data_IF_488160489625
#
_entry.id   IF_488160489625
#
_cell.length_a   1.000
_cell.length_b   1.000
_cell.length_c   1.000
_cell.angle_alpha   90.00
_cell.angle_beta   90.00
_cell.angle_gamma   90.00
#
_symmetry.space_group_name_H-M   'P 1'
#
loop_
_entity.id
_entity.type
_entity.pdbx_description
1 polymer ?
#
# COMPACT_ATOMS: atom_id res chain seq x y z
N UNK A 1 15.87 -54.53 12.89
CA UNK A 1 14.77 -53.63 12.51
C UNK A 1 15.16 -52.26 12.95
N UNK A 2 14.95 -51.13 12.65
CA UNK A 2 15.54 -50.21 12.66
C UNK A 2 14.90 -49.02 11.88
N UNK A 3 14.00 -49.12 11.45
CA UNK A 3 13.08 -47.72 10.80
C UNK A 3 13.56 -46.63 11.49
N UNK A 4 14.36 -46.05 10.21
CA UNK A 4 14.87 -44.47 10.72
C UNK A 4 13.58 -43.64 9.69
N UNK A 5 12.94 -43.03 10.33
CA UNK A 5 11.81 -42.16 9.92
C UNK A 5 12.79 -40.73 9.66
N UNK A 6 13.13 -39.95 8.50
CA UNK A 6 13.29 -38.74 7.60
C UNK A 6 11.94 -38.07 8.31
N UNK A 7 12.52 -36.91 9.50
CA UNK A 7 12.46 -35.45 9.57
C UNK A 7 12.55 -34.64 8.54
N UNK A 8 12.12 -34.39 7.57
CA UNK A 8 11.70 -32.93 6.94
C UNK A 8 11.27 -32.36 7.80
N UNK A 9 12.31 -31.82 8.02
CA UNK A 9 12.79 -29.71 8.64
C UNK A 9 12.57 -29.33 7.52
N UNK A 10 11.18 -28.34 6.89
CA UNK A 10 10.81 -27.52 6.15
C UNK A 10 11.20 -26.18 6.59
N UNK A 11 12.14 -25.58 6.73
CA UNK A 11 12.64 -24.29 7.18
C UNK A 11 11.44 -23.18 7.03
N UNK A 12 10.53 -23.44 6.15
CA UNK A 12 9.62 -21.90 5.07
C UNK A 12 8.25 -22.10 6.25
N UNK A 13 7.68 -23.08 7.20
CA UNK A 13 6.82 -22.86 8.09
C UNK A 13 6.93 -22.10 9.15
N UNK A 14 8.80 -21.42 9.90
CA UNK A 14 8.54 -21.31 10.85
C UNK A 14 9.16 -19.47 10.44
N UNK A 15 9.19 -18.96 9.03
CA UNK A 15 9.16 -17.76 8.69
C UNK A 15 7.65 -17.43 8.47
N UNK A 16 7.31 -17.94 7.79
CA UNK A 16 5.73 -17.35 7.87
C UNK A 16 4.88 -17.11 9.24
N UNK A 17 5.48 -18.00 10.32
CA UNK A 17 4.81 -18.29 11.05
C UNK A 17 5.35 -17.17 12.38
N UNK A 18 6.51 -16.73 12.17
CA UNK A 18 7.35 -15.57 13.16
C UNK A 18 6.49 -13.74 12.40
N UNK A 19 6.80 -13.96 11.04
CA UNK A 19 6.05 -13.01 10.37
C UNK A 19 4.84 -12.33 10.97
N UNK A 20 3.90 -13.93 11.00
CA UNK A 20 2.51 -13.41 11.09
C UNK A 20 2.43 -13.00 12.57
N UNK A 21 3.26 -13.78 13.66
CA UNK A 21 3.35 -12.90 15.02
C UNK A 21 4.34 -11.93 15.68
N UNK A 22 4.67 -11.30 14.77
CA UNK A 22 5.42 -9.51 14.95
C UNK A 22 4.73 -8.38 13.96
N UNK A 23 4.27 -9.07 12.38
CA UNK A 23 4.19 -7.81 11.86
C UNK A 23 2.46 -8.10 11.44
N UNK A 24 1.72 -9.35 12.74
CA UNK A 24 -0.06 -9.31 12.29
C UNK A 24 -0.36 -10.18 11.45
N UNK A 25 -1.36 -10.73 11.13
CA UNK A 25 -1.93 -11.41 9.99
C UNK A 25 -2.42 -10.53 9.21
N UNK A 26 -1.86 -10.88 8.41
CA UNK A 26 -2.65 -10.00 6.83
C UNK A 26 -4.26 -11.00 6.74
N UNK A 27 -5.15 -9.89 7.40
CA UNK A 27 -6.37 -10.33 6.77
C UNK A 27 -6.92 -10.31 5.26
N UNK A 28 -6.22 -9.91 4.35
CA UNK A 28 -6.60 -10.00 2.85
C UNK A 28 -4.80 -10.22 2.13
N UNK A 29 -4.12 -11.25 2.80
CA UNK A 29 -3.11 -11.53 1.65
C UNK A 29 -2.98 -11.18 0.21
N UNK A 30 -3.02 -10.22 -0.21
CA UNK A 30 -3.05 -10.41 -2.04
C UNK A 30 -1.77 -11.40 -2.84
N UNK A 31 -1.73 -12.12 -1.89
CA UNK A 31 -0.28 -13.35 -2.54
C UNK A 31 -1.50 -14.58 -1.93
N UNK A 32 -2.36 -14.71 -1.26
CA UNK A 32 -3.40 -15.89 -1.01
C UNK A 32 -3.93 -17.04 -2.15
N UNK A 33 -3.91 -16.23 -3.35
CA UNK A 33 -4.15 -16.34 -4.90
C UNK A 33 -3.09 -16.39 -5.82
N UNK A 34 -1.62 -16.38 -5.18
CA UNK A 34 -0.95 -16.29 -6.59
C UNK A 34 0.03 -17.69 -6.08
N UNK A 35 0.03 -18.34 -7.37
CA UNK A 35 0.58 -20.48 -7.05
C UNK A 35 1.84 -19.57 -7.33
N UNK A 36 2.51 -20.68 -6.39
CA UNK A 36 3.84 -20.52 -5.71
C UNK A 36 5.03 -20.84 -7.21
N UNK A 37 4.49 -21.19 -8.30
CA UNK A 37 5.22 -21.69 -9.33
C UNK A 37 5.36 -20.42 -9.93
N UNK A 38 4.36 -19.05 -9.82
CA UNK A 38 4.60 -17.96 -10.76
C UNK A 38 5.36 -16.75 -9.68
N UNK A 39 5.37 -16.88 -8.57
CA UNK A 39 6.30 -16.79 -7.48
C UNK A 39 8.02 -16.77 -8.22
N UNK A 40 7.92 -18.42 -8.48
CA UNK A 40 9.65 -18.80 -8.44
C UNK A 40 9.52 -18.28 -10.05
N UNK A 41 8.69 -18.97 -11.02
CA UNK A 41 8.70 -17.57 -12.99
C UNK A 41 9.54 -16.82 -12.20
N UNK A 42 8.83 -15.55 -11.86
CA UNK A 42 9.24 -14.03 -11.86
C UNK A 42 10.57 -13.76 -10.93
N UNK A 43 10.38 -14.19 -9.71
CA UNK A 43 11.42 -14.18 -7.87
C UNK A 43 12.29 -15.01 -7.55
N UNK A 44 11.80 -16.45 -8.34
CA UNK A 44 12.68 -17.67 -8.12
C UNK A 44 14.55 -17.16 -8.21
N UNK A 45 15.05 -17.77 -7.27
CA UNK A 45 16.76 -17.87 -7.53
C UNK A 45 17.29 -18.69 -8.17
N UNK A 46 15.91 -19.78 -9.25
CA UNK A 46 16.17 -20.87 -9.76
C UNK A 46 16.92 -20.70 -10.99
N UNK A 47 18.16 -19.96 -11.38
CA UNK A 47 18.77 -20.06 -12.82
C UNK A 47 20.27 -20.63 -11.93
N UNK A 48 20.85 -21.38 -12.89
CA UNK A 48 22.19 -22.00 -12.47
C UNK A 48 22.97 -21.24 -11.53
N UNK A 49 23.61 -21.66 -10.83
CA UNK A 49 24.16 -21.22 -9.68
C UNK A 49 25.91 -20.46 -10.43
N UNK A 50 25.13 -18.87 -10.26
CA UNK A 50 26.36 -18.15 -11.16
C UNK A 50 27.26 -18.65 -10.08
N UNK A 51 28.86 -19.18 -10.26
CA UNK A 51 29.83 -18.80 -9.78
C UNK A 51 30.17 -17.00 -9.43
N UNK A 52 29.80 -16.40 -8.68
CA UNK A 52 30.07 -15.29 -8.18
C UNK A 52 31.90 -15.15 -8.03
N UNK A 53 32.56 -13.99 -8.40
CA UNK A 53 34.41 -13.51 -7.89
C UNK A 53 33.93 -13.40 -6.40
N UNK A 54 35.32 -13.37 -5.73
CA UNK A 54 35.23 -13.53 -4.07
C UNK A 54 34.43 -11.87 -3.75
N UNK A 55 34.32 -10.79 -4.59
CA UNK A 55 34.44 -9.42 -4.15
C UNK A 55 32.91 -9.23 -4.57
N UNK A 56 31.92 -9.99 -5.27
CA UNK A 56 31.06 -9.79 -5.96
C UNK A 56 29.45 -9.72 -4.88
N UNK A 57 29.03 -8.77 -4.18
CA UNK A 57 27.60 -9.09 -3.10
C UNK A 57 26.44 -9.50 -4.22
N UNK A 58 25.70 -9.64 -4.32
CA UNK A 58 24.54 -10.25 -4.87
C UNK A 58 23.55 -9.22 -5.00
N UNK A 59 24.00 -7.79 -5.38
CA UNK A 59 23.40 -6.90 -4.90
C UNK A 59 23.20 -5.94 -5.94
N UNK A 60 23.47 -6.76 -7.68
CA UNK A 60 23.13 -5.80 -8.77
C UNK A 60 23.76 -5.07 -9.37
N UNK A 61 25.31 -4.62 -8.86
CA UNK A 61 25.66 -3.31 -9.43
C UNK A 61 27.04 -3.99 -9.89
N UNK A 62 26.70 -4.51 -11.25
CA UNK A 62 28.06 -5.09 -12.19
C UNK A 62 28.15 -2.89 -13.11
N UNK A 63 29.57 -2.82 -12.89
CA UNK A 63 29.89 -1.15 -12.97
C UNK A 63 29.94 -1.67 -14.59
N UNK A 64 29.52 -0.65 -15.42
CA UNK A 64 29.33 0.26 -16.40
C UNK A 64 30.56 -0.92 -17.50
N UNK A 65 29.75 -1.41 -18.50
CA UNK A 65 29.94 -2.10 -19.74
C UNK A 65 29.70 -1.51 -20.58
N UNK A 66 30.10 -0.80 -21.30
CA UNK A 66 29.68 -0.14 -22.87
C UNK A 66 29.95 -1.69 -23.82
N UNK A 67 28.65 -2.05 -23.96
CA UNK A 67 28.49 -3.05 -24.74
C UNK A 67 27.16 -2.91 -26.01
N UNK A 68 27.48 -1.86 -27.03
CA UNK A 68 26.78 -1.40 -28.39
C UNK A 68 26.53 -2.76 -28.93
N UNK A 69 25.10 -3.51 -28.78
CA UNK A 69 24.40 -4.38 -29.24
C UNK A 69 23.34 -4.08 -29.92
N UNK A 70 23.30 -3.51 -31.29
CA UNK A 70 22.47 -3.33 -32.24
C UNK A 70 21.48 -4.94 -32.58
N UNK A 71 20.73 -4.97 -31.37
CA UNK A 71 19.40 -5.94 -31.18
C UNK A 71 18.34 -4.79 -31.46
N UNK A 72 17.48 -4.71 -33.19
CA UNK A 72 16.75 -4.00 -33.39
C UNK A 72 15.38 -5.33 -33.40
N UNK A 73 15.28 -5.33 -32.12
CA UNK A 73 13.88 -5.96 -31.48
C UNK A 73 13.15 -5.33 -30.36
N UNK A 74 12.11 -5.29 -29.67
CA UNK A 74 11.36 -4.66 -28.76
C UNK A 74 12.08 -4.73 -27.31
N UNK A 75 12.55 -4.09 -27.11
CA UNK A 75 13.85 -4.08 -25.71
C UNK A 75 12.73 -5.33 -24.74
N UNK A 76 13.60 -6.35 -23.88
CA UNK A 76 12.81 -7.63 -23.21
C UNK A 76 12.27 -6.67 -21.66
N UNK A 77 12.68 -5.38 -21.36
CA UNK A 77 12.29 -4.27 -21.08
C UNK A 77 10.62 -4.04 -21.43
N UNK A 78 10.42 -3.61 -22.26
CA UNK A 78 9.26 -3.43 -22.85
C UNK A 78 8.55 -4.37 -23.32
N UNK A 79 8.73 -5.59 -23.40
CA UNK A 79 7.83 -6.61 -23.36
C UNK A 79 7.13 -6.78 -22.17
N UNK A 80 8.21 -6.66 -21.25
CA UNK A 80 8.27 -7.47 -19.75
C UNK A 80 6.89 -6.28 -18.90
N UNK A 81 7.15 -4.65 -19.19
CA UNK A 81 6.22 -3.61 -18.90
C UNK A 81 4.83 -4.02 -20.06
N UNK A 82 5.01 -4.13 -20.77
CA UNK A 82 3.62 -4.53 -21.68
C UNK A 82 2.84 -5.74 -21.23
N UNK A 83 3.62 -6.92 -21.00
CA UNK A 83 2.82 -7.98 -19.85
C UNK A 83 2.70 -7.75 -18.54
N UNK A 84 3.51 -7.09 -17.57
CA UNK A 84 3.04 -6.31 -16.41
C UNK A 84 1.53 -5.31 -16.45
N UNK A 85 1.61 -4.38 -17.22
CA UNK A 85 0.37 -3.64 -17.36
C UNK A 85 -0.72 -4.23 -17.67
N UNK A 86 -0.63 -5.28 -18.45
CA UNK A 86 -1.53 -5.78 -19.13
C UNK A 86 -2.37 -7.04 -17.59
N UNK A 87 -1.57 -7.65 -16.69
CA UNK A 87 -1.99 -8.82 -15.60
C UNK A 87 -2.40 -7.64 -14.62
N UNK A 88 -1.99 -6.61 -14.06
CA UNK A 88 -2.04 -5.44 -13.77
C UNK A 88 -3.43 -5.37 -13.53
N UNK A 89 -3.66 -4.58 -15.00
CA UNK A 89 -4.84 -3.53 -15.10
C UNK A 89 -6.21 -4.41 -15.29
N UNK A 90 -6.21 -5.97 -14.60
CA UNK A 90 -7.33 -7.05 -14.36
C UNK A 90 -7.61 -6.55 -12.79
N UNK A 91 -6.93 -6.55 -11.75
CA UNK A 91 -6.42 -5.83 -10.17
C UNK A 91 -6.94 -4.82 -10.07
N UNK A 92 -6.90 -3.65 -11.02
CA UNK A 92 -6.98 -2.55 -10.58
C UNK A 92 -8.43 -2.19 -11.32
N UNK A 93 -9.21 -2.72 -10.14
CA UNK A 93 -10.73 -2.69 -10.03
C UNK A 93 -11.51 -1.28 -9.23
N UNK A 94 -10.92 -0.97 -9.41
CA UNK A 94 -11.72 0.47 -8.62
C UNK A 94 -12.09 1.67 -9.87
N UNK A 95 -13.31 1.46 -9.93
CA UNK A 95 -13.73 2.48 -11.12
C UNK A 95 -13.26 4.10 -10.39
N UNK A 96 -12.96 5.27 -10.66
CA UNK A 96 -12.58 6.16 -10.36
C UNK A 96 -13.60 6.60 -9.65
N UNK A 97 -13.61 6.27 -7.91
CA UNK A 97 -14.70 6.66 -7.42
C UNK A 97 -14.69 8.03 -7.27
N UNK A 98 -16.08 8.46 -6.93
CA UNK A 98 -16.58 9.56 -6.59
C UNK A 98 -15.61 10.42 -5.50
N UNK A 99 -14.94 9.36 -4.53
CA UNK A 99 -13.81 10.67 -4.27
C UNK A 99 -12.55 11.32 -4.75
N UNK A 100 -12.40 10.88 -6.22
CA UNK A 100 -11.00 11.53 -6.89
C UNK A 100 -11.79 12.85 -7.83
N UNK A 101 -13.18 12.91 -7.90
CA UNK A 101 -13.85 14.24 -8.76
C UNK A 101 -14.19 14.73 -7.69
N UNK A 102 -14.51 14.24 -6.52
CA UNK A 102 -14.74 15.28 -5.19
C UNK A 102 -13.53 16.12 -4.62
N UNK A 103 -12.57 15.06 -4.53
CA UNK A 103 -11.35 15.84 -4.02
C UNK A 103 -10.89 16.49 -5.24
N UNK A 104 -10.76 16.61 -6.78
CA UNK A 104 -10.22 17.19 -7.39
C UNK A 104 -11.13 18.68 -7.26
N UNK A 105 -12.64 18.92 -7.17
CA UNK A 105 -13.46 20.04 -6.88
C UNK A 105 -13.22 20.65 -5.54
N UNK A 106 -12.58 19.81 -4.58
CA UNK A 106 -12.35 20.44 -2.77
C UNK A 106 -10.99 20.79 -3.44
N UNK A 107 -9.93 20.60 -3.95
CA UNK A 107 -8.58 21.36 -4.08
C UNK A 107 -8.54 22.47 -4.72
N UNK A 108 -9.65 23.05 -5.31
CA UNK A 108 -9.73 23.79 -5.98
C UNK A 108 -11.04 25.16 -5.04
N UNK A 109 -10.83 24.70 -3.98
CA UNK A 109 -11.68 25.56 -2.82
C UNK A 109 -10.00 25.72 -1.90
N UNK A 110 -9.34 27.21 -1.82
CA UNK A 110 -8.29 27.03 -1.18
C UNK A 110 -8.63 27.21 0.08
N UNK A 111 -9.84 27.84 0.92
CA UNK A 111 -10.39 28.22 1.94
C UNK A 111 -10.86 26.93 3.10
N UNK A 112 -11.30 25.80 2.27
CA UNK A 112 -11.44 24.89 3.16
C UNK A 112 -10.59 23.82 3.51
N UNK A 113 -9.36 24.65 4.63
CA UNK A 113 -8.57 23.63 5.20
C UNK A 113 -9.34 23.45 6.34
N UNK A 114 -9.42 21.33 6.83
CA UNK A 114 -9.97 20.90 7.44
C UNK A 114 -8.71 20.87 9.14
N UNK A 115 -9.28 21.66 9.95
CA UNK A 115 -9.27 21.77 11.36
C UNK A 115 -8.54 20.39 12.09
N UNK A 116 -7.56 20.67 13.25
CA UNK A 116 -7.05 19.48 13.80
C UNK A 116 -6.04 18.37 12.76
N UNK A 117 -5.15 18.88 11.80
CA UNK A 117 -4.57 18.48 10.85
C UNK A 117 -2.95 18.90 10.88
N UNK A 118 -2.66 19.91 11.69
CA UNK A 118 -1.58 20.38 11.98
C UNK A 118 -0.97 21.41 10.81
N UNK A 119 -2.31 21.83 9.89
CA UNK A 119 -1.92 22.29 8.80
C UNK A 119 -2.11 23.77 8.96
N UNK A 120 -3.19 24.49 9.66
CA UNK A 120 -3.26 25.60 10.06
C UNK A 120 -2.41 26.40 10.89
N UNK A 121 -2.51 28.11 10.70
CA UNK A 121 -1.06 28.68 11.50
C UNK A 121 -1.81 28.79 13.12
N UNK A 122 -2.94 28.60 12.91
CA UNK A 122 -3.50 28.75 14.60
C UNK A 122 -3.40 27.03 15.13
N UNK A 123 -2.66 26.26 14.42
CA UNK A 123 -2.69 24.91 15.26
C UNK A 123 -1.14 24.60 15.80
N UNK A 124 -0.38 25.90 15.30
CA UNK A 124 0.94 25.73 15.45
C UNK A 124 1.05 26.12 16.98
N UNK A 125 2.10 25.92 17.65
CA UNK A 125 1.98 26.26 19.21
C UNK A 125 2.54 27.34 19.40
N UNK A 126 3.47 28.61 18.62
CA UNK A 126 3.79 29.64 18.63
C UNK A 126 4.58 29.71 17.62
N UNK A 127 5.17 28.87 16.63
CA UNK A 127 6.21 29.22 15.66
C UNK A 127 5.94 28.98 14.13
N UNK A 128 6.48 29.71 13.60
CA UNK A 128 6.20 29.24 11.96
C UNK A 128 6.07 28.00 11.33
N UNK A 129 5.53 27.61 10.61
CA UNK A 129 5.89 26.50 9.75
C UNK A 129 7.27 25.60 9.66
N UNK A 130 7.51 24.53 10.22
CA UNK A 130 8.97 23.80 10.25
C UNK A 130 9.42 23.91 9.12
N UNK A 131 10.54 24.63 8.25
CA UNK A 131 11.27 24.70 7.60
C UNK A 131 12.16 23.45 7.47
N UNK A 132 12.44 22.67 8.94
CA UNK A 132 13.42 21.57 8.98
C UNK A 132 12.99 21.24 10.10
N UNK A 133 12.89 19.48 9.14
CA UNK A 133 12.76 18.35 10.58
C UNK A 133 13.97 17.74 10.68
N UNK A 134 14.15 16.99 11.64
CA UNK A 134 15.23 16.47 12.01
C UNK A 134 14.95 14.74 12.20
N UNK A 135 15.05 13.94 11.36
CA UNK A 135 15.02 12.43 11.08
C UNK A 135 15.83 12.12 11.69
N UNK A 136 15.69 10.92 13.02
CA UNK A 136 17.22 9.76 13.16
C UNK A 136 16.61 8.36 12.61
N UNK A 137 17.27 7.97 12.08
CA UNK A 137 17.13 7.00 11.35
C UNK A 137 17.78 5.90 12.11
N UNK A 138 17.38 5.27 13.12
CA UNK A 138 17.27 4.12 13.61
C UNK A 138 18.74 4.67 15.28
N UNK A 139 18.87 3.65 15.87
CA UNK A 139 19.31 3.60 17.00
C UNK A 139 20.71 4.06 17.21
N UNK A 140 21.29 4.33 15.97
CA UNK A 140 23.00 4.05 15.07
C UNK A 140 23.44 4.95 14.28
N UNK A 141 21.98 5.78 13.73
CA UNK A 141 22.23 6.55 12.82
C UNK A 141 22.62 7.89 12.45
N UNK A 142 22.92 8.60 11.92
CA UNK A 142 23.24 10.23 11.62
C UNK A 142 21.75 11.19 11.50
N UNK A 143 21.50 11.99 12.29
CA UNK A 143 20.67 12.65 12.50
C UNK A 143 20.53 13.51 11.15
N UNK A 144 19.27 13.01 10.30
CA UNK A 144 19.19 13.42 8.92
C UNK A 144 18.20 14.92 9.17
N UNK A 145 19.42 15.93 8.56
CA UNK A 145 18.22 17.21 8.52
C UNK A 145 17.26 17.58 7.07
N UNK A 146 16.20 17.50 7.20
CA UNK A 146 15.49 17.60 5.61
C UNK A 146 15.10 18.65 5.88
N UNK A 147 15.65 19.87 4.62
CA UNK A 147 14.63 21.09 4.76
C UNK A 147 12.97 20.72 3.91
N UNK A 148 12.16 21.15 4.55
CA UNK A 148 11.11 21.26 4.13
C UNK A 148 10.40 22.93 3.77
N UNK A 149 10.99 23.78 2.61
CA UNK A 149 11.24 24.83 2.62
C UNK A 149 9.14 25.29 2.04
N UNK A 150 8.39 25.64 3.47
CA UNK A 150 7.23 26.31 2.79
C UNK A 150 6.51 26.31 1.43
N UNK A 151 7.04 27.30 0.82
CA UNK A 151 6.25 27.06 -0.36
C UNK A 151 6.03 25.65 -1.60
N UNK A 152 7.53 24.88 -1.28
CA UNK A 152 7.17 23.59 -2.01
C UNK A 152 6.14 22.24 -0.93
N UNK A 153 6.52 22.62 0.19
CA UNK A 153 5.47 21.52 1.33
C UNK A 153 4.29 22.08 1.70
N UNK A 154 4.27 23.08 2.22
CA UNK A 154 2.94 23.99 2.53
C UNK A 154 1.81 23.59 1.35
N UNK A 155 1.75 23.34 0.15
CA UNK A 155 0.58 23.38 -0.69
C UNK A 155 0.41 21.44 -0.82
N UNK A 156 1.62 20.91 -0.37
CA UNK A 156 1.06 19.22 -0.30
C UNK A 156 0.54 19.03 0.85
N UNK A 157 1.18 19.46 1.83
CA UNK A 157 0.51 19.27 3.11
C UNK A 157 -0.75 19.86 3.53
N UNK A 158 -1.13 20.98 2.75
CA UNK A 158 -3.22 20.92 2.73
C UNK A 158 -3.48 20.07 1.96
N UNK A 159 -3.10 19.74 0.37
CA UNK A 159 -3.28 18.73 -0.09
C UNK A 159 -3.95 17.46 0.64
N UNK A 160 -2.82 16.72 1.50
CA UNK A 160 -2.70 16.08 1.97
C UNK A 160 -3.80 15.67 3.26
N UNK A 161 -3.79 16.97 4.04
CA UNK A 161 -5.15 17.32 4.73
C UNK A 161 -7.04 17.22 4.54
N UNK A 162 -6.42 17.78 3.01
CA UNK A 162 -7.89 17.82 2.45
C UNK A 162 -8.26 16.41 2.07
N UNK A 163 -7.41 15.88 1.31
CA UNK A 163 -7.63 14.11 1.17
C UNK A 163 -8.19 13.42 2.35
N UNK A 164 -7.15 13.17 3.25
CA UNK A 164 -7.15 12.82 4.79
C UNK A 164 -8.74 13.08 5.45
N UNK A 165 -9.52 14.49 5.48
CA UNK A 165 -10.27 14.81 5.92
C UNK A 165 -11.55 14.12 5.17
N UNK A 166 -11.12 14.11 3.77
CA UNK A 166 -12.65 13.79 2.66
C UNK A 166 -12.82 12.28 2.83
N UNK A 167 -11.65 11.31 2.77
CA UNK A 167 -11.07 10.14 3.50
C UNK A 167 -11.86 9.38 4.67
N UNK A 168 -11.84 10.12 5.27
CA UNK A 168 -12.07 10.34 6.59
C UNK A 168 -14.08 9.92 6.70
N UNK A 169 -14.16 11.11 5.96
CA UNK A 169 -16.08 11.52 6.23
C UNK A 169 -16.47 10.25 5.09
N UNK A 170 -16.05 9.92 3.80
CA UNK A 170 -15.70 8.67 3.26
C UNK A 170 -16.20 7.04 3.88
N UNK A 171 -15.19 6.97 4.51
CA UNK A 171 -15.12 5.76 5.65
C UNK A 171 -16.69 5.94 6.27
N UNK A 172 -16.77 7.18 7.58
CA UNK A 172 -18.17 7.35 7.90
C UNK A 172 -19.12 7.03 7.23
N UNK A 173 -19.19 7.34 5.97
CA UNK A 173 -19.96 7.66 5.47
C UNK A 173 -20.73 6.02 4.83
N UNK A 174 -19.92 4.94 4.97
CA UNK A 174 -19.78 3.61 4.32
C UNK A 174 -19.70 3.04 5.77
N UNK A 175 -19.53 3.07 7.28
CA UNK A 175 -19.57 2.51 7.97
C UNK A 175 -21.34 2.51 8.38
N UNK A 176 -22.03 3.68 8.25
CA UNK A 176 -23.12 4.61 8.45
C UNK A 176 -24.41 3.99 7.73
N UNK A 177 -23.48 3.58 6.52
CA UNK A 177 -25.02 2.56 5.51
C UNK A 177 -24.96 0.90 5.88
N UNK A 178 -24.34 0.50 6.86
CA UNK A 178 -24.28 -1.05 7.45
C UNK A 178 -25.12 -0.78 8.26
N UNK A 179 -25.50 -0.07 9.28
CA UNK A 179 -26.63 0.21 10.15
C UNK A 179 -27.90 -0.06 9.72
N UNK A 180 -28.36 0.93 8.99
CA UNK A 180 -29.84 0.92 8.27
C UNK A 180 -30.55 -0.19 7.86
N UNK A 181 -29.50 -1.11 7.49
CA UNK A 181 -30.39 -1.79 6.33
C UNK A 181 -31.11 -3.27 7.60
N UNK A 182 -31.22 -3.08 9.20
CA UNK A 182 -31.56 -4.18 9.49
C UNK A 182 -32.95 -3.81 11.12
N UNK A 183 -33.71 -3.64 10.28
CA UNK A 183 -35.57 -3.87 10.99
C UNK A 183 -36.39 -3.35 10.08
N UNK A 184 -37.05 -4.21 9.07
CA UNK A 184 -38.32 -4.41 8.77
C UNK A 184 -38.97 -5.69 8.79
N UNK A 185 -38.91 -6.00 9.68
CA UNK A 185 -39.73 -7.53 10.07
C UNK A 185 -41.09 -7.27 10.47
N UNK A 186 -42.05 -7.15 9.71
CA UNK A 186 -43.39 -7.14 9.78
C UNK A 186 -43.95 -7.85 11.02
N UNK A 187 -44.53 -7.03 11.49
CA UNK A 187 -46.01 -7.07 12.56
C UNK A 187 -47.08 -6.44 11.88
N UNK A 188 -47.52 -7.17 11.20
CA UNK A 188 -49.04 -6.73 10.95
C UNK A 188 -49.93 -7.71 11.93
N UNK A 189 -50.52 -6.36 12.91
CA UNK A 189 -50.91 -7.23 13.66
C UNK A 189 -52.84 -7.20 12.97
N UNK A 190 -53.35 -8.43 12.78
CA UNK A 190 -54.54 -8.51 12.25
C UNK A 190 -55.43 -8.35 13.34
N UNK A 191 -56.17 -7.04 13.41
CA UNK A 191 -57.16 -6.73 14.03
C UNK A 191 -58.44 -6.31 13.29
N UNK A 192 -59.92 -6.78 14.08
CA UNK A 192 -60.79 -6.52 13.92
C UNK A 192 -61.44 -8.13 12.61
N UNK A 193 -62.56 -8.59 12.92
CA UNK A 193 -64.07 -7.85 13.01
C UNK A 193 -65.06 -8.63 13.91
N UNK A 194 -65.69 -8.10 14.72
CA UNK A 194 -66.37 -8.35 16.20
C UNK A 194 -67.18 -8.01 15.33
N UNK A 195 -68.40 -8.97 14.34
CA UNK A 195 -70.13 -8.03 14.30
C UNK A 195 -71.18 -8.91 13.90
N UNK A 196 -72.32 -8.94 15.15
CA UNK A 196 -73.18 -9.15 15.12
C UNK A 196 -74.19 -9.91 14.24
#
# INVERSE_FOLDING_TARGET
>A
MSSRRNGICTPYLDIRFLGQTTEGIYREDPLDCIHPDTINRYYGVAGARRRRPRNQTGAGIASDDEGESNADGPSVEEEVENQMGADLAQNIRHEPSDFLELLEGLLEQPDAMPEDYGVLEDEWEEEDYPEIEIVKPGTRGEELVIALPRPDWFPRAARWAQALDLLTRFLDKIEGTESASGNEDGSQDLGSDDSE
#
